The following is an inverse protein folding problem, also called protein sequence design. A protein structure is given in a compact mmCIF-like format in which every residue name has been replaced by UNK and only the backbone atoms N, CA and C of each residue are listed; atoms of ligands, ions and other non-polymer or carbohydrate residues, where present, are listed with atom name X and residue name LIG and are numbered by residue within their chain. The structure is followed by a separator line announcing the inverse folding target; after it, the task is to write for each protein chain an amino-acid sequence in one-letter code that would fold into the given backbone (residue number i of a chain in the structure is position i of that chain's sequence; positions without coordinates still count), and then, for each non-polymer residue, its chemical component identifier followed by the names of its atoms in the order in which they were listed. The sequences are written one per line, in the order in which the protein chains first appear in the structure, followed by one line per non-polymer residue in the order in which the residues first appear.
data_IF_463493191341
#
_entry.id   IF_463493191341
#
_cell.length_a   1.000
_cell.length_b   1.000
_cell.length_c   1.000
_cell.angle_alpha   90.00
_cell.angle_beta   90.00
_cell.angle_gamma   90.00
#
_symmetry.space_group_name_H-M   'P 1'
#
loop_
_entity.id
_entity.type
_entity.pdbx_description
1 polymer ?
#
# COMPACT_ATOMS: atom_id res chain seq x y z
N UNK A 1 2.70 17.70 8.93
CA UNK A 1 3.94 17.27 9.87
C UNK A 1 3.07 17.01 11.25
N UNK A 2 3.19 15.49 11.11
CA UNK A 2 2.25 14.54 12.17
C UNK A 2 3.92 14.55 13.42
N UNK A 3 2.90 14.89 14.29
CA UNK A 3 3.95 15.24 15.73
C UNK A 3 4.28 13.95 16.24
N UNK A 4 3.47 13.19 16.31
CA UNK A 4 3.17 11.46 16.93
C UNK A 4 2.79 10.52 16.41
N UNK A 5 3.17 10.38 15.01
CA UNK A 5 2.70 8.88 14.21
C UNK A 5 3.86 7.88 14.96
N UNK A 6 2.64 6.58 15.27
CA UNK A 6 4.32 5.64 15.58
C UNK A 6 4.02 4.86 14.86
N UNK A 7 5.09 3.45 14.98
CA UNK A 7 4.62 2.70 13.61
C UNK A 7 4.37 1.09 15.22
N UNK A 8 3.10 1.37 15.04
CA UNK A 8 2.67 0.09 15.89
C UNK A 8 1.12 -0.91 15.67
N UNK A 9 0.75 -0.19 14.65
CA UNK A 9 0.10 -1.04 13.89
C UNK A 9 -1.59 -0.61 14.29
N UNK A 10 -1.54 -0.06 15.39
CA UNK A 10 -2.63 1.37 16.04
C UNK A 10 -3.05 2.29 15.20
N UNK A 11 -4.14 2.67 14.55
CA UNK A 11 -4.62 3.55 13.68
C UNK A 11 -5.10 4.83 13.62
N UNK A 12 -5.14 4.68 15.25
CA UNK A 12 -5.71 5.77 16.22
C UNK A 12 -5.31 7.33 16.00
N UNK A 13 -3.99 7.46 15.31
CA UNK A 13 -3.77 8.73 15.11
C UNK A 13 -3.66 9.11 13.76
N UNK A 14 -4.51 8.21 13.00
CA UNK A 14 -5.18 9.00 11.93
C UNK A 14 -6.53 9.47 11.35
N UNK A 15 -7.52 9.09 13.10
CA UNK A 15 -8.84 8.72 13.22
C UNK A 15 -8.86 10.86 12.63
N UNK A 16 -10.16 10.83 11.94
CA UNK A 16 -10.71 12.46 11.75
C UNK A 16 -9.94 12.72 10.35
N UNK A 17 -8.60 12.09 9.98
CA UNK A 17 -7.84 12.36 8.72
C UNK A 17 -8.68 12.06 7.31
N UNK A 18 -8.54 12.23 6.27
CA UNK A 18 -9.39 12.27 5.06
C UNK A 18 -7.97 11.49 4.54
N UNK A 19 -8.63 10.05 3.99
CA UNK A 19 -7.99 8.87 3.38
C UNK A 19 -8.05 8.84 1.80
N UNK A 20 -6.58 8.01 1.39
CA UNK A 20 -6.72 7.97 -0.39
C UNK A 20 -7.57 6.61 -0.17
N UNK A 21 -8.51 6.21 -0.50
CA UNK A 21 -8.97 4.40 -0.74
C UNK A 21 -8.68 3.68 -2.49
N UNK A 22 -8.13 2.64 -1.92
CA UNK A 22 -8.02 1.52 -2.89
C UNK A 22 -9.34 0.75 -3.21
N UNK A 23 -10.41 0.62 -3.42
CA UNK A 23 -11.44 0.10 -3.95
C UNK A 23 -11.52 -0.44 -4.90
N UNK A 24 -12.05 -1.72 -5.44
CA UNK A 24 -12.63 -1.65 -6.57
C UNK A 24 -14.17 -2.15 -5.82
N UNK A 25 -15.27 -1.48 -7.22
CA UNK A 25 -16.67 -2.32 -6.49
C UNK A 25 -17.26 -2.09 -7.86
N UNK A 26 -17.61 -3.39 -8.47
CA UNK A 26 -18.31 -3.24 -9.63
C UNK A 26 -19.95 -2.77 -9.61
N UNK A 27 -20.20 -2.29 -10.50
CA UNK A 27 -21.65 -1.69 -10.82
C UNK A 27 -21.82 -1.45 -12.17
N UNK A 28 -23.20 -2.65 -12.13
CA UNK A 28 -23.57 -2.46 -13.54
C UNK A 28 -24.30 -1.19 -14.24
N UNK A 29 -24.44 -0.16 -13.38
CA UNK A 29 -24.80 1.14 -13.81
C UNK A 29 -23.98 2.29 -13.46
N UNK A 30 -22.53 2.02 -13.23
CA UNK A 30 -22.10 2.94 -12.88
C UNK A 30 -21.05 2.55 -14.39
N UNK A 31 -21.03 3.09 -15.87
CA UNK A 31 -20.41 3.74 -16.69
C UNK A 31 -19.08 4.73 -16.14
N UNK A 32 -18.31 4.31 -15.54
CA UNK A 32 -17.85 5.36 -15.50
C UNK A 32 -16.26 5.64 -14.17
N UNK A 33 -15.28 4.88 -13.83
CA UNK A 33 -14.20 5.03 -12.65
C UNK A 33 -14.17 3.87 -12.06
N UNK A 34 -13.25 3.91 -12.01
CA UNK A 34 -12.82 2.47 -10.90
C UNK A 34 -12.14 1.27 -11.44
N UNK A 35 -12.53 1.14 -12.41
CA UNK A 35 -11.34 0.16 -13.53
C UNK A 35 -9.72 0.59 -13.62
N UNK A 36 -9.13 1.53 -13.02
CA UNK A 36 -7.94 1.86 -13.24
C UNK A 36 -6.64 1.59 -12.16
N UNK A 37 -7.29 1.40 -10.93
CA UNK A 37 -6.66 0.80 -9.91
C UNK A 37 -6.43 -1.02 -9.93
N UNK A 38 -6.94 -1.62 -10.43
CA UNK A 38 -6.61 -2.88 -10.91
C UNK A 38 -5.00 -2.87 -11.77
N UNK A 39 -3.87 -3.41 -11.28
CA UNK A 39 -2.92 -3.80 -11.60
C UNK A 39 -2.04 -4.76 -12.61
N UNK A 40 -2.24 -5.93 -11.74
CA UNK A 40 -2.23 -7.35 -12.14
C UNK A 40 -3.22 -8.33 -11.50
N UNK A 41 -3.48 -9.28 -12.37
CA UNK A 41 -4.40 -10.45 -11.73
C UNK A 41 -6.04 -10.39 -12.18
N UNK A 42 -6.54 -8.80 -12.72
CA UNK A 42 -7.79 -8.50 -12.69
C UNK A 42 -8.32 -8.92 -14.39
N UNK A 43 -6.88 -9.53 -15.17
CA UNK A 43 -7.87 -9.64 -16.53
C UNK A 43 -8.87 -10.83 -16.83
N UNK A 44 -9.21 -10.94 -15.69
CA UNK A 44 -10.00 -12.62 -15.32
C UNK A 44 -11.37 -11.92 -15.79
N UNK A 45 -11.63 -10.45 -16.58
CA UNK A 45 -13.24 -9.96 -17.05
C UNK A 45 -13.23 -10.95 -18.39
N UNK A 46 -12.60 -11.77 -18.76
CA UNK A 46 -13.32 -13.23 -19.33
C UNK A 46 -14.08 -14.03 -19.05
N UNK A 47 -13.93 -14.09 -17.28
CA UNK A 47 -14.08 -15.49 -16.62
C UNK A 47 -15.33 -14.79 -15.65
N UNK A 48 -15.83 -13.30 -16.27
CA UNK A 48 -17.25 -12.38 -15.60
C UNK A 48 -18.04 -13.14 -15.24
N UNK A 49 -18.61 -13.89 -16.26
CA UNK A 49 -19.82 -14.88 -16.33
C UNK A 49 -20.16 -16.33 -15.70
N UNK A 50 -18.96 -16.18 -14.92
CA UNK A 50 -18.49 -18.24 -14.50
C UNK A 50 -17.56 -18.18 -13.34
N UNK A 51 -17.21 -17.55 -13.11
CA UNK A 51 -16.16 -17.84 -12.01
C UNK A 51 -15.10 -16.61 -11.35
N UNK A 52 -15.16 -15.42 -11.68
CA UNK A 52 -14.83 -14.39 -11.00
C UNK A 52 -15.87 -13.95 -9.65
N UNK A 53 -15.10 -14.19 -8.49
CA UNK A 53 -15.12 -14.00 -6.94
C UNK A 53 -14.39 -12.89 -6.87
N UNK A 54 -15.25 -11.57 -6.90
CA UNK A 54 -14.25 -10.29 -6.48
C UNK A 54 -13.08 -10.43 -6.25
N UNK A 55 -12.38 -9.16 -6.44
CA UNK A 55 -11.48 -8.04 -5.70
C UNK A 55 -12.32 -8.11 -4.41
N UNK A 56 -12.03 -9.05 -3.31
CA UNK A 56 -12.94 -8.43 -1.79
C UNK A 56 -11.72 -7.43 -0.87
N UNK A 57 -10.81 -7.23 -1.43
CA UNK A 57 -9.95 -6.24 -0.38
C UNK A 57 -9.85 -4.93 -0.90
N UNK A 58 -10.41 -4.52 0.25
CA UNK A 58 -10.05 -2.52 0.00
C UNK A 58 -8.66 -2.67 1.03
N UNK A 59 -8.67 -0.67 0.50
CA UNK A 59 -7.42 -0.11 1.31
C UNK A 59 -7.97 1.34 1.77
N UNK A 60 -7.73 1.72 3.22
CA UNK A 60 -8.30 2.92 3.31
C UNK A 60 -6.71 3.82 3.80
N UNK A 61 -5.79 4.40 3.24
CA UNK A 61 -4.24 5.05 3.24
C UNK A 61 -4.17 6.43 3.83
N UNK A 62 -3.65 6.67 4.52
CA UNK A 62 -2.43 7.87 5.18
C UNK A 62 -1.72 8.49 5.03
N UNK A 63 -1.25 8.95 4.97
CA UNK A 63 -0.06 9.81 4.82
C UNK A 63 0.53 10.95 5.49
N UNK A 64 1.74 11.01 6.20
CA UNK A 64 2.02 12.26 7.01
C UNK A 64 3.67 12.45 6.87
N UNK A 65 4.02 13.15 7.01
CA UNK A 65 5.22 13.59 7.70
C UNK A 65 5.63 14.45 8.35
N UNK A 66 6.98 14.30 9.57
CA UNK A 66 7.56 15.18 10.15
C UNK A 66 9.53 15.49 9.47
N UNK A 67 10.10 15.70 10.90
CA UNK A 67 11.60 16.38 10.31
C UNK A 67 12.37 14.70 9.79
N UNK A 68 11.85 13.73 10.53
CA UNK A 68 12.48 12.84 10.61
C UNK A 68 12.26 11.92 9.08
N UNK A 69 11.10 12.07 9.08
CA UNK A 69 10.61 10.70 7.79
C UNK A 69 8.93 10.97 7.31
N UNK A 70 9.16 10.11 6.58
CA UNK A 70 7.55 10.01 6.36
C UNK A 70 6.95 8.75 7.12
N UNK A 71 5.20 8.58 7.22
CA UNK A 71 4.68 7.57 7.42
C UNK A 71 3.61 7.42 6.81
N UNK A 72 3.56 6.04 6.70
CA UNK A 72 2.41 5.52 5.89
C UNK A 72 2.01 4.42 6.57
N UNK A 73 0.22 4.87 6.75
CA UNK A 73 -0.44 3.78 7.44
C UNK A 73 -1.69 3.65 6.58
N UNK A 74 -2.18 2.16 6.77
CA UNK A 74 -3.04 1.12 5.91
C UNK A 74 -3.61 0.52 6.55
N UNK A 75 -5.09 0.65 6.32
CA UNK A 75 -6.36 0.22 6.66
C UNK A 75 -6.63 -1.26 5.69
N UNK A 76 -6.56 -2.06 5.73
CA UNK A 76 -7.47 -2.89 4.59
C UNK A 76 -7.94 -3.75 5.62
N UNK A 77 -9.28 -4.42 4.36
CA UNK A 77 -10.21 -4.93 4.52
C UNK A 77 -10.39 -6.25 3.80
N UNK A 78 -9.86 -7.46 4.32
CA UNK A 78 -10.26 -8.40 3.40
C UNK A 78 -10.48 -9.71 4.26
N UNK A 79 -11.51 -10.47 3.60
CA UNK A 79 -12.52 -11.73 4.44
C UNK A 79 -11.21 -13.00 4.18
N UNK A 80 -10.06 -13.27 3.50
CA UNK A 80 -9.62 -14.74 3.44
C UNK A 80 -8.05 -14.08 3.64
N UNK A 81 -7.73 -14.18 4.79
CA UNK A 81 -6.14 -13.81 5.00
C UNK A 81 -5.44 -15.15 4.09
N UNK A 82 -4.79 -14.93 3.23
CA UNK A 82 -3.38 -16.06 2.86
C UNK A 82 -2.02 -15.64 3.49
N UNK A 83 -1.78 -16.35 4.34
CA UNK A 83 -0.71 -15.66 4.66
C UNK A 83 1.09 -16.09 4.53
N UNK A 84 1.98 -15.46 4.01
CA UNK A 84 3.18 -15.45 2.94
C UNK A 84 3.38 -17.32 3.71
N UNK A 85 3.75 -18.54 3.25
CA UNK A 85 4.33 -19.59 2.84
C UNK A 85 5.76 -19.65 2.39
N UNK A 86 6.46 -20.73 2.68
CA UNK A 86 7.67 -21.26 2.58
C UNK A 86 7.98 -21.45 0.83
N UNK A 87 6.62 -22.17 0.43
CA UNK A 87 6.36 -22.39 -0.89
C UNK A 87 5.63 -21.52 -2.03
N UNK A 88 5.23 -20.28 -1.56
CA UNK A 88 4.52 -19.34 -2.32
C UNK A 88 4.83 -17.96 -1.68
N UNK A 89 5.09 -16.60 -2.94
CA UNK A 89 5.24 -15.51 -2.46
C UNK A 89 3.85 -14.66 -2.73
N UNK A 90 3.29 -15.32 -3.00
CA UNK A 90 1.90 -15.04 -3.32
C UNK A 90 0.94 -15.07 -1.40
N UNK A 91 0.81 -13.73 -0.62
CA UNK A 91 0.15 -13.68 -0.09
C UNK A 91 -0.14 -12.27 0.13
N UNK A 92 -0.82 -11.75 1.48
CA UNK A 92 -1.60 -10.38 1.42
C UNK A 92 -0.50 -9.52 2.26
N UNK A 93 0.12 -8.36 0.91
CA UNK A 93 0.28 -7.47 1.18
C UNK A 93 -0.08 -6.13 0.81
N UNK A 94 0.86 -5.33 1.47
CA UNK A 94 0.81 -3.81 1.09
C UNK A 94 2.87 -3.60 0.23
N UNK A 95 2.68 -3.27 -0.62
CA UNK A 95 4.30 -2.37 -1.12
C UNK A 95 4.20 -1.03 -1.46
N UNK A 96 5.08 -0.26 -0.38
CA UNK A 96 5.00 1.15 -0.93
C UNK A 96 5.84 1.26 -1.38
N UNK A 97 6.06 2.34 -2.46
CA UNK A 97 7.17 2.85 -3.72
C UNK A 97 6.97 4.38 -3.05
N UNK A 98 8.33 4.62 -2.72
CA UNK A 98 7.95 6.47 -2.59
C UNK A 98 9.97 6.30 -3.53
N UNK A 99 9.61 7.71 -4.12
CA UNK A 99 10.57 7.94 -4.88
C UNK A 99 10.84 9.78 -4.77
N UNK A 100 11.93 10.04 -4.05
CA UNK A 100 12.72 10.94 -3.68
C UNK A 100 13.01 12.37 -4.83
N UNK A 101 12.97 11.99 -6.06
CA UNK A 101 13.48 13.43 -7.11
C UNK A 101 12.24 13.37 -7.82
N UNK A 102 11.04 12.29 -7.82
CA UNK A 102 10.01 12.06 -8.80
C UNK A 102 10.66 12.05 -10.54
N UNK A 103 11.55 11.70 -10.73
CA UNK A 103 12.18 11.02 -11.82
C UNK A 103 11.97 10.05 -12.58
N UNK A 104 10.91 9.53 -11.98
CA UNK A 104 10.01 8.25 -12.69
C UNK A 104 10.76 6.53 -13.18
N UNK A 105 11.80 6.36 -12.46
CA UNK A 105 12.09 5.65 -12.08
C UNK A 105 12.41 4.45 -11.00
N UNK A 106 11.37 4.59 -10.32
CA UNK A 106 11.11 3.94 -9.05
C UNK A 106 10.70 2.61 -9.66
N UNK A 107 9.81 2.29 -10.98
CA UNK A 107 8.87 0.32 -11.46
C UNK A 107 10.30 -0.24 -11.88
N UNK A 108 11.22 0.82 -12.98
CA UNK A 108 12.22 0.42 -13.83
C UNK A 108 13.25 -0.29 -13.94
N UNK A 109 13.97 0.97 -12.89
CA UNK A 109 15.20 0.96 -12.44
C UNK A 109 15.58 1.59 -11.37
N UNK A 110 15.19 1.08 -10.27
CA UNK A 110 15.24 1.96 -8.68
C UNK A 110 16.41 2.71 -8.50
N UNK A 111 16.45 3.82 -8.10
CA UNK A 111 17.65 4.81 -7.78
C UNK A 111 17.97 4.55 -6.40
N UNK A 112 19.00 5.47 -5.97
CA UNK A 112 19.54 5.51 -4.57
C UNK A 112 18.75 5.94 -3.97
N UNK A 113 17.82 6.55 -4.49
CA UNK A 113 16.49 7.71 -3.61
C UNK A 113 15.23 7.13 -3.26
N UNK A 114 15.33 5.70 -3.88
CA UNK A 114 14.10 5.16 -4.16
C UNK A 114 13.77 3.78 -3.07
N UNK A 115 12.59 4.15 -2.43
CA UNK A 115 12.07 3.29 -1.71
C UNK A 115 11.08 2.67 -1.98
N UNK A 116 11.43 0.89 -1.88
CA UNK A 116 10.32 -0.18 -1.89
C UNK A 116 10.32 -0.59 -0.78
N UNK A 117 9.26 -0.49 -0.15
CA UNK A 117 8.75 -1.03 1.59
C UNK A 117 7.90 -2.35 1.13
N UNK A 118 7.67 -3.40 1.30
CA UNK A 118 6.62 -4.58 1.41
C UNK A 118 6.86 -5.07 2.82
N UNK A 119 5.18 -4.74 3.17
CA UNK A 119 4.63 -6.04 4.49
C UNK A 119 3.88 -6.47 4.58
N UNK A 120 4.09 -7.74 4.67
CA UNK A 120 3.28 -8.84 4.36
C UNK A 120 2.75 -9.42 5.78
N UNK A 121 1.47 -9.77 5.89
CA UNK A 121 1.07 -10.64 7.02
C UNK A 121 1.77 -11.69 7.30
N UNK A 122 2.54 -11.64 8.71
CA UNK A 122 3.17 -12.84 8.39
C UNK A 122 2.90 -13.30 10.10
N UNK A 123 2.77 -14.17 10.63
CA UNK A 123 2.96 -14.85 12.07
C UNK A 123 3.89 -14.25 12.81
N UNK A 124 2.96 -13.35 14.15
CA UNK A 124 3.74 -12.83 14.62
C UNK A 124 4.81 -11.20 14.11
N UNK A 125 4.37 -11.06 13.25
CA UNK A 125 4.81 -9.81 12.95
C UNK A 125 4.16 -8.78 13.50
N UNK A 126 5.12 -8.09 14.71
CA UNK A 126 5.14 -7.00 15.28
C UNK A 126 5.95 -5.61 14.78
N UNK A 127 6.70 -5.57 14.76
CA UNK A 127 7.42 -4.69 13.53
C UNK A 127 8.71 -4.88 13.33
N UNK A 128 9.10 -4.35 12.06
CA UNK A 128 10.70 -4.90 11.62
C UNK A 128 11.18 -3.85 11.02
N UNK A 129 12.71 -3.31 11.16
CA UNK A 129 13.02 -2.31 11.25
C UNK A 129 13.96 -3.08 9.62
N UNK A 130 13.91 -2.63 8.47
CA UNK A 130 14.89 -2.74 7.49
C UNK A 130 15.84 -2.23 7.51
N UNK A 131 16.61 -2.98 6.35
CA UNK A 131 18.39 -2.52 5.93
C UNK A 131 18.39 -1.04 5.32
N UNK A 132 16.83 -0.36 5.00
CA UNK A 132 17.41 1.49 4.45
C UNK A 132 16.98 2.50 6.14
N UNK A 133 16.88 0.89 7.62
CA UNK A 133 16.08 1.89 8.60
C UNK A 133 14.87 2.74 8.35
N UNK A 134 13.66 1.95 7.23
CA UNK A 134 12.69 2.03 7.68
C UNK A 134 12.06 1.00 8.68
N UNK A 135 10.80 1.22 8.79
CA UNK A 135 10.30 0.30 10.58
C UNK A 135 9.19 0.19 9.83
N UNK A 136 8.54 -1.28 10.07
CA UNK A 136 6.93 -1.44 9.30
C UNK A 136 6.51 -2.54 10.61
N UNK A 137 5.32 -2.43 10.33
CA UNK A 137 4.20 -2.70 11.13
C UNK A 137 3.11 -3.33 10.68
N UNK A 138 2.65 -4.41 10.90
CA UNK A 138 0.95 -4.96 10.62
C UNK A 138 0.87 -5.83 11.84
N UNK A 139 -0.76 -5.47 12.12
CA UNK A 139 -1.24 -6.03 12.81
C UNK A 139 -2.98 -6.86 12.49
N UNK A 140 -2.98 -7.98 12.81
CA UNK A 140 -4.30 -8.47 12.23
C UNK A 140 -5.69 -8.04 13.06
N UNK A 141 -6.57 -7.91 12.85
CA UNK A 141 -8.01 -7.29 12.89
C UNK A 141 -9.24 -8.56 12.44
N UNK A 142 -10.54 -8.13 13.47
CA UNK A 142 -11.35 -9.43 12.76
C UNK A 142 -12.12 -9.45 11.42
N UNK A 143 -11.67 -8.74 10.76
CA UNK A 143 -11.99 -7.92 9.36
C UNK A 143 -11.27 -7.55 8.35
N UNK A 144 -9.88 -7.38 8.90
CA UNK A 144 -8.97 -7.83 7.93
C UNK A 144 -7.30 -7.14 8.60
N UNK A 145 -6.80 -6.11 8.16
CA UNK A 145 -5.60 -6.00 9.13
C UNK A 145 -5.12 -4.17 8.97
N UNK A 146 -4.30 -4.40 9.69
CA UNK A 146 -3.65 -3.01 9.76
C UNK A 146 -2.16 -3.31 9.33
N UNK A 147 -1.40 -2.31 8.59
CA UNK A 147 -0.08 -2.07 8.49
C UNK A 147 0.66 -0.49 9.04
N UNK A 148 1.55 -0.33 9.39
CA UNK A 148 2.09 0.81 9.45
C UNK A 148 3.22 0.90 8.71
N UNK A 149 4.41 1.92 8.10
CA UNK A 149 5.65 2.36 8.17
C UNK A 149 5.77 3.67 8.36
N UNK A 150 7.57 3.49 8.64
CA UNK A 150 8.26 5.19 8.79
C UNK A 150 8.97 4.99 7.94
N UNK A 151 9.50 5.92 6.97
CA UNK A 151 10.84 5.85 5.84
C UNK A 151 11.36 7.14 6.78
N UNK A 152 12.49 6.97 6.98
CA UNK A 152 13.54 8.11 7.53
C UNK A 152 13.96 8.94 6.14
N UNK A 153 13.85 10.04 6.04
CA UNK A 153 14.22 10.81 4.84
C UNK A 153 15.50 10.28 4.49
N UNK A 154 16.40 10.38 5.47
CA UNK A 154 17.43 9.93 4.72
C UNK A 154 17.73 8.92 3.82
N UNK A 155 16.93 7.74 4.19
CA UNK A 155 16.53 6.30 3.09
C UNK A 155 16.09 6.39 1.63
N UNK A 156 15.38 8.20 1.44
CA UNK A 156 15.28 8.81 -0.32
C UNK A 156 16.20 9.73 0.00
N UNK A 157 17.22 9.94 0.98
CA UNK A 157 18.14 11.15 0.42
C UNK A 157 17.68 12.48 0.45
N UNK A 158 16.60 12.53 0.92
CA UNK A 158 15.86 14.01 0.72
C UNK A 158 16.18 14.92 1.89
N UNK A 159 15.93 16.01 1.94
CA UNK A 159 15.68 16.80 3.01
C UNK A 159 14.55 18.10 2.42
N UNK A 160 13.39 17.19 3.08
CA UNK A 160 12.11 17.96 2.64
C UNK A 160 11.65 19.61 3.23
N UNK A 161 10.82 19.87 2.64
CA UNK A 161 10.39 21.62 2.89
C UNK A 161 9.43 21.37 2.46
N UNK A 162 8.22 22.18 3.34
CA UNK A 162 6.94 22.02 3.29
C UNK A 162 6.63 22.59 1.70
N UNK A 163 5.73 22.26 0.91
CA UNK A 163 5.60 21.83 -0.20
C UNK A 163 6.46 21.27 -1.33
N UNK A 164 7.32 20.82 -0.96
CA UNK A 164 8.10 19.77 -1.25
C UNK A 164 6.91 18.32 -2.20
N UNK A 165 7.25 18.19 -3.23
CA UNK A 165 6.47 17.05 -3.92
C UNK A 165 7.88 15.74 -3.99
N UNK A 166 7.31 14.37 -3.63
CA UNK A 166 7.79 13.46 -3.79
C UNK A 166 6.88 12.49 -4.58
N UNK A 167 7.36 11.39 -5.23
CA UNK A 167 6.77 10.42 -5.53
C UNK A 167 6.31 9.51 -4.69
N UNK A 168 5.18 8.95 -4.69
CA UNK A 168 4.42 7.83 -4.21
C UNK A 168 3.30 6.58 -4.84
N UNK A 169 3.62 5.21 -4.17
CA UNK A 169 2.38 4.64 -4.93
C UNK A 169 2.33 3.56 -4.11
N UNK A 170 1.12 3.07 -4.11
CA UNK A 170 1.02 1.51 -3.08
C UNK A 170 0.44 1.26 -4.08
N UNK A 171 0.82 -0.73 -3.55
CA UNK A 171 -0.11 -1.45 -4.29
C UNK A 171 -0.57 -2.52 -2.85
N UNK A 172 -1.61 -2.67 -3.20
CA UNK A 172 -2.21 -4.09 -2.59
C UNK A 172 -2.10 -4.92 -3.21
N UNK A 173 -2.00 -6.14 -2.78
CA UNK A 173 -1.60 -7.62 -2.79
C UNK A 173 -2.81 -8.38 -1.79
N UNK A 174 -3.50 -9.11 -3.17
CA UNK A 174 -5.07 -9.79 -2.56
C UNK A 174 -4.60 -11.42 -2.85
N UNK A 175 -4.18 -12.36 -1.76
CA UNK A 175 -3.95 -13.47 -2.13
C UNK A 175 -5.13 -14.14 -1.36
N UNK A 176 -5.40 -15.54 -2.25
CA UNK A 176 -6.84 -15.86 -1.39
C UNK A 176 -6.42 -17.87 -1.97
N UNK A 177 -7.16 -18.61 -1.37
CA UNK A 177 -6.72 -19.70 -1.21
C UNK A 177 -8.28 -20.41 -2.01
N UNK A 178 -8.61 -20.48 -3.37
CA UNK A 178 -9.80 -21.28 -3.56
C UNK A 178 -9.16 -22.36 -3.65
N UNK A 179 -9.61 -23.29 -2.86
CA UNK A 179 -9.69 -24.85 -2.64
C UNK A 179 -7.94 -25.35 -2.59
N UNK A 180 -7.51 -25.86 -3.67
CA UNK A 180 -5.64 -26.22 -3.78
C UNK A 180 -4.68 -25.40 -4.45
N UNK A 181 -5.52 -23.98 -5.22
CA UNK A 181 -5.03 -22.66 -5.90
C UNK A 181 -5.09 -21.79 -5.07
N UNK A 182 -4.07 -20.94 -4.93
CA UNK A 182 -3.52 -19.60 -4.97
C UNK A 182 -4.23 -18.77 -5.74
N UNK A 183 -5.40 -17.89 -5.85
CA UNK A 183 -5.23 -16.90 -6.52
C UNK A 183 -5.36 -15.51 -5.79
N UNK A 184 -4.77 -14.39 -6.99
CA UNK A 184 -4.09 -13.52 -6.42
C UNK A 184 -4.41 -12.10 -7.66
N UNK A 185 -4.89 -10.84 -6.70
CA UNK A 185 -5.09 -9.86 -7.28
C UNK A 185 -4.21 -8.44 -7.17
N UNK A 186 -3.66 -7.50 -7.97
CA UNK A 186 -2.93 -6.49 -7.01
C UNK A 186 -4.03 -4.88 -7.60
N UNK A 187 -3.77 -4.27 -6.46
CA UNK A 187 -4.37 -3.36 -6.57
C UNK A 187 -3.79 -1.98 -6.60
N UNK A 188 -3.54 -0.98 -7.63
CA UNK A 188 -2.40 -0.28 -7.54
C UNK A 188 -2.98 1.70 -7.37
N UNK A 189 -2.73 2.56 -6.65
CA UNK A 189 -3.18 3.60 -5.95
C UNK A 189 -2.95 4.58 -7.35
N UNK A 190 -1.93 4.72 -7.95
CA UNK A 190 -1.78 5.36 -9.25
C UNK A 190 -2.51 4.71 -10.70
N UNK A 191 -2.62 3.50 -10.06
CA UNK A 191 -3.23 2.97 -11.16
C UNK A 191 -2.55 2.36 -12.52
N UNK A 192 -3.24 1.86 -13.68
CA UNK A 192 -2.31 1.89 -14.68
C UNK A 192 -1.37 2.71 -15.18
N UNK A 193 -0.90 3.59 -14.73
CA UNK A 193 0.07 4.56 -14.69
C UNK A 193 1.44 4.13 -14.91
N UNK A 194 2.16 4.89 -15.78
CA UNK A 194 3.54 3.97 -15.95
C UNK A 194 4.58 5.29 -14.83
N UNK A 195 3.75 6.11 -14.16
CA UNK A 195 4.64 6.55 -13.16
C UNK A 195 4.12 6.65 -12.00
N UNK A 196 4.57 6.71 -10.61
CA UNK A 196 4.02 6.94 -9.16
C UNK A 196 2.85 7.92 -9.47
N UNK A 197 2.12 8.06 -8.30
CA UNK A 197 1.33 8.99 -7.75
C UNK A 197 1.88 10.45 -7.00
N UNK A 198 1.42 11.51 -6.72
CA UNK A 198 2.33 12.74 -6.09
C UNK A 198 2.29 12.79 -4.85
N UNK A 199 2.62 12.98 -3.96
CA UNK A 199 2.51 13.19 -2.15
C UNK A 199 2.88 14.82 -2.18
N UNK A 200 2.37 16.01 -1.79
CA UNK A 200 2.71 17.59 -1.16
C UNK A 200 2.72 17.27 0.06
N UNK A 201 3.85 17.56 0.32
CA UNK A 201 4.60 17.41 2.04
C UNK A 201 3.73 19.16 2.32
N UNK A 202 2.45 19.11 3.23
CA UNK A 202 1.58 20.07 3.80
C UNK A 202 2.56 20.14 5.33
N UNK A 203 2.27 21.18 5.84
CA UNK A 203 2.59 21.87 6.92
C UNK A 203 0.81 21.50 7.45
N UNK A 204 1.13 20.44 8.34
CA UNK A 204 -0.02 20.56 9.53
C UNK A 204 0.18 21.40 10.89
N UNK A 205 -1.12 22.29 10.95
CA UNK A 205 -1.51 22.82 11.70
C UNK A 205 -1.16 22.57 12.82
#
# INVERSE_FOLDING_TARGET
RMASAHVDGDLSEWDGKSTAWLDYTYSWARFGRWLEQIYDGGEHLSEFFNTCKYVDVRGAIWCGWNDDGIFVGVRVWDDSLAPMRKDSELCDAIEIHLDGDVTDDDVNAPRTDDVIIRISLREGLVSERLANGAIACAKPLDDGWCAEAFIPHRALRIKPRVYDIIGIDIFLHDADVVGRKRTHAILRWAGGSRSTGHAWLLASD
#
